data_IF_209096700874
#
_entry.id   IF_209096700874
#
_cell.length_a   1.000
_cell.length_b   1.000
_cell.length_c   1.000
_cell.angle_alpha   90.00
_cell.angle_beta   90.00
_cell.angle_gamma   90.00
#
_symmetry.space_group_name_H-M   'P 1'
#
loop_
_entity.id
_entity.type
_entity.pdbx_description
1 polymer ?
#
# COMPACT_ATOMS: atom_id res chain seq x y z
N UNK A 1 -17.72 -34.53 -11.00
CA UNK A 1 -17.19 -32.82 -10.82
C UNK A 1 -16.63 -32.13 -9.68
N UNK A 2 -16.45 -32.94 -8.08
CA UNK A 2 -15.87 -32.53 -7.29
C UNK A 2 -14.21 -32.18 -7.37
N UNK A 3 -13.79 -33.16 -8.06
CA UNK A 3 -12.31 -32.56 -8.34
C UNK A 3 -11.81 -30.95 -8.59
N UNK A 4 -12.57 -30.98 -9.89
CA UNK A 4 -12.54 -29.42 -10.56
C UNK A 4 -12.73 -28.00 -9.66
N UNK A 5 -13.57 -27.91 -8.49
CA UNK A 5 -13.82 -27.17 -7.33
C UNK A 5 -12.61 -27.08 -6.24
N UNK A 6 -12.38 -28.26 -6.04
CA UNK A 6 -10.79 -28.11 -5.16
C UNK A 6 -9.55 -27.57 -5.78
N UNK A 7 -9.24 -28.07 -6.83
CA UNK A 7 -8.08 -27.61 -7.67
C UNK A 7 -8.38 -26.06 -7.45
N UNK A 8 -9.56 -25.26 -8.02
CA UNK A 8 -9.69 -24.14 -8.51
C UNK A 8 -9.09 -23.43 -7.12
N UNK A 9 -10.23 -23.75 -5.55
CA UNK A 9 -9.69 -23.27 -4.13
C UNK A 9 -8.74 -23.40 -3.88
N UNK A 10 -7.64 -24.51 -4.00
CA UNK A 10 -6.41 -24.53 -3.97
C UNK A 10 -5.36 -23.45 -4.55
N UNK A 11 -5.43 -23.29 -5.73
CA UNK A 11 -5.06 -21.93 -6.75
C UNK A 11 -5.47 -20.70 -6.04
N UNK A 12 -6.71 -20.48 -5.46
CA UNK A 12 -7.10 -19.31 -4.98
C UNK A 12 -6.45 -18.74 -4.10
N UNK A 13 -6.29 -20.13 -3.16
CA UNK A 13 -5.78 -20.32 -1.65
C UNK A 13 -4.07 -19.70 -1.95
N UNK A 14 -3.26 -20.21 -2.50
CA UNK A 14 -2.55 -20.31 -3.07
C UNK A 14 -1.49 -18.66 -3.37
N UNK A 15 -2.57 -18.04 -4.43
CA UNK A 15 -2.75 -16.41 -4.77
C UNK A 15 -2.63 -16.18 -3.19
N UNK A 16 -3.69 -15.79 -2.63
CA UNK A 16 -4.48 -14.96 -1.79
C UNK A 16 -3.08 -15.00 -0.38
N UNK A 17 -2.24 -16.34 -0.42
CA UNK A 17 -1.04 -16.45 0.78
C UNK A 17 -0.43 -15.52 -0.11
N UNK A 18 0.15 -15.86 -1.60
CA UNK A 18 1.12 -15.02 -2.23
C UNK A 18 0.93 -14.06 -2.28
N UNK A 19 -0.06 -13.27 -2.50
CA UNK A 19 -0.25 -11.61 -2.38
C UNK A 19 -0.29 -11.08 -0.88
N UNK A 20 -0.59 -12.10 0.35
CA UNK A 20 -0.15 -11.78 1.40
C UNK A 20 0.93 -11.64 1.64
N UNK A 21 1.95 -12.87 1.07
CA UNK A 21 3.33 -12.47 1.76
C UNK A 21 4.22 -11.76 0.37
N UNK A 22 3.95 -11.42 -0.64
CA UNK A 22 4.49 -10.43 -1.35
C UNK A 22 4.17 -9.31 -1.44
N UNK A 23 3.54 -9.41 -0.70
CA UNK A 23 2.26 -7.64 -0.65
C UNK A 23 1.89 -7.24 -2.20
N UNK A 24 1.49 -7.76 -3.35
CA UNK A 24 0.87 -7.99 -4.34
C UNK A 24 -0.74 -7.47 -4.29
N UNK A 25 -1.16 -6.33 -4.09
CA UNK A 25 -1.03 -5.46 -5.27
C UNK A 25 -1.77 -5.87 -5.87
N UNK A 26 -3.85 -6.14 -6.02
CA UNK A 26 -4.24 -5.33 -7.26
C UNK A 26 -4.02 -3.87 -7.73
N UNK A 27 -3.12 -3.77 -8.89
CA UNK A 27 -3.23 -2.83 -9.49
C UNK A 27 -5.03 -1.88 -9.08
N UNK A 28 -4.32 -1.51 -8.05
CA UNK A 28 -5.37 -0.42 -7.70
C UNK A 28 -5.03 1.09 -9.12
N UNK A 29 -5.39 1.11 -10.20
CA UNK A 29 -4.78 2.15 -11.51
C UNK A 29 -5.73 3.49 -10.59
N UNK A 30 -4.96 3.99 -9.19
CA UNK A 30 -5.01 5.59 -9.15
C UNK A 30 -4.49 5.58 -10.47
N UNK A 31 -5.14 6.39 -11.48
CA UNK A 31 -4.75 6.64 -13.26
C UNK A 31 -3.51 7.88 -11.98
N UNK A 32 -2.70 7.96 -11.97
CA UNK A 32 -1.51 8.71 -12.26
C UNK A 32 -1.81 9.86 -13.30
N UNK A 33 -2.16 11.10 -12.90
CA UNK A 33 -2.25 12.25 -13.83
C UNK A 33 -0.79 12.23 -14.32
N UNK A 34 -0.50 11.84 -15.49
CA UNK A 34 0.45 11.83 -16.24
C UNK A 34 0.78 13.36 -16.43
N UNK A 35 2.19 14.17 -15.82
CA UNK A 35 3.45 15.17 -16.31
C UNK A 35 2.38 16.89 -15.85
N UNK A 36 3.74 17.81 -15.89
CA UNK A 36 4.54 18.15 -15.32
C UNK A 36 5.11 18.45 -14.13
N UNK A 37 6.50 18.99 -14.11
CA UNK A 37 7.64 20.06 -14.07
C UNK A 37 7.12 21.21 -12.84
N UNK A 38 7.32 20.63 -11.17
CA UNK A 38 6.80 21.57 -10.13
C UNK A 38 7.01 20.85 -9.31
N UNK A 39 7.46 21.23 -7.07
CA UNK A 39 8.24 20.55 -6.78
C UNK A 39 7.36 19.43 -6.16
N UNK A 40 8.68 18.62 -6.18
CA UNK A 40 8.62 17.07 -6.06
C UNK A 40 8.25 17.19 -4.01
N UNK A 41 6.54 16.95 -4.16
CA UNK A 41 6.23 17.12 -2.47
C UNK A 41 4.71 16.18 -2.59
N UNK A 42 4.81 15.11 -1.64
CA UNK A 42 3.90 14.24 -1.32
C UNK A 42 2.44 15.23 -1.07
N UNK A 43 1.39 14.97 -1.88
CA UNK A 43 0.31 16.30 -1.60
C UNK A 43 -0.07 16.23 0.04
N UNK A 44 0.15 17.20 0.46
CA UNK A 44 -0.45 17.48 2.03
C UNK A 44 -1.82 16.95 2.50
N UNK A 45 -2.83 16.80 1.28
CA UNK A 45 -3.61 15.28 1.79
C UNK A 45 -3.25 14.23 2.05
N UNK A 46 -2.50 13.83 1.25
CA UNK A 46 -1.86 12.20 2.16
C UNK A 46 -1.31 12.65 3.15
N UNK A 47 -0.57 13.73 3.43
CA UNK A 47 0.09 13.03 4.67
C UNK A 47 -1.36 13.79 5.78
N UNK A 48 -1.52 14.65 5.72
CA UNK A 48 -2.63 15.27 6.73
C UNK A 48 -3.46 13.64 6.87
N UNK A 49 -3.86 12.37 5.57
CA UNK A 49 -4.46 11.35 6.18
C UNK A 49 -3.58 10.66 7.19
N UNK A 50 -2.16 10.37 6.67
CA UNK A 50 -1.50 9.15 7.36
C UNK A 50 -1.73 9.92 8.77
N UNK A 51 -1.40 11.18 9.21
CA UNK A 51 -1.53 12.32 10.68
C UNK A 51 -2.37 11.80 11.35
N UNK A 52 -3.70 11.68 10.36
CA UNK A 52 -4.87 11.20 11.37
C UNK A 52 -4.83 10.10 11.80
N UNK A 53 -4.36 8.98 11.00
CA UNK A 53 -4.22 7.26 11.26
C UNK A 53 -3.41 7.39 12.35
N UNK A 54 -2.55 8.16 12.65
CA UNK A 54 -1.55 7.74 13.70
C UNK A 54 -1.74 8.65 14.85
N UNK A 55 -3.23 9.17 15.05
CA UNK A 55 -3.50 10.49 15.73
C UNK A 55 -2.78 11.13 16.17
N UNK A 56 -1.75 11.75 14.79
CA UNK A 56 -0.91 13.22 15.44
C UNK A 56 0.51 12.22 15.51
N UNK A 57 1.03 11.36 15.58
CA UNK A 57 2.73 10.65 16.01
C UNK A 57 2.88 11.28 14.82
N UNK A 58 4.01 12.26 14.41
CA UNK A 58 4.75 12.57 13.25
C UNK A 58 5.71 11.30 13.37
N UNK A 59 6.05 11.14 14.54
CA UNK A 59 7.43 10.28 14.95
C UNK A 59 6.75 8.39 13.96
N UNK A 60 5.78 8.23 14.20
CA UNK A 60 5.31 6.98 13.64
C UNK A 60 5.11 6.99 12.12
N UNK A 61 4.69 7.97 11.97
CA UNK A 61 4.10 8.50 10.21
C UNK A 61 5.49 8.25 9.27
N UNK A 62 6.59 8.82 9.71
CA UNK A 62 7.69 9.07 9.35
C UNK A 62 8.42 7.76 9.32
N UNK A 63 8.40 6.87 9.92
CA UNK A 63 9.15 5.55 10.84
C UNK A 63 8.49 4.49 9.24
N UNK A 64 6.93 4.86 9.39
CA UNK A 64 6.51 3.86 8.23
C UNK A 64 6.38 4.01 6.75
N UNK A 65 6.46 5.54 6.80
CA UNK A 65 6.63 5.86 5.09
C UNK A 65 8.41 5.44 4.41
N UNK A 66 9.08 5.27 5.34
CA UNK A 66 10.66 5.25 5.91
C UNK A 66 10.87 4.56 5.41
N UNK A 67 10.23 3.07 5.87
CA UNK A 67 10.26 1.73 6.51
C UNK A 67 9.45 1.10 4.72
N UNK A 68 8.31 1.87 4.64
CA UNK A 68 8.12 1.24 2.64
C UNK A 68 9.01 2.01 1.91
N UNK A 69 9.33 3.31 1.79
CA UNK A 69 10.49 3.60 1.01
C UNK A 69 12.03 2.55 0.79
N UNK A 70 12.02 2.26 2.21
CA UNK A 70 13.32 1.51 1.75
C UNK A 70 13.54 0.10 1.41
N UNK A 71 12.17 -0.39 1.67
CA UNK A 71 11.62 -1.62 0.88
C UNK A 71 11.09 -1.45 -0.54
N UNK A 72 11.23 -0.29 -0.75
CA UNK A 72 10.61 0.21 -2.35
C UNK A 72 11.49 1.04 -2.77
N UNK A 73 12.86 0.91 -3.07
CA UNK A 73 13.40 2.11 -3.29
C UNK A 73 12.92 3.01 -5.08
N UNK A 74 12.75 1.69 -5.99
CA UNK A 74 11.98 1.92 -7.32
C UNK A 74 10.68 2.46 -7.69
N UNK A 75 10.06 3.05 -6.40
CA UNK A 75 8.82 3.44 -6.23
C UNK A 75 8.50 4.82 -5.55
N UNK A 76 8.06 5.71 -6.22
CA UNK A 76 7.94 7.41 -5.98
C UNK A 76 7.57 7.45 -4.86
N UNK A 77 7.71 8.53 -3.99
CA UNK A 77 7.41 8.90 -2.65
C UNK A 77 6.33 8.84 -1.90
N UNK A 78 5.13 9.54 -3.18
CA UNK A 78 3.99 9.56 -2.84
C UNK A 78 3.26 8.23 -3.09
N UNK A 79 3.81 6.98 -3.97
CA UNK A 79 3.48 5.72 -3.62
C UNK A 79 3.84 5.00 -1.88
N UNK A 80 5.18 5.55 -1.65
CA UNK A 80 5.07 5.34 0.08
C UNK A 80 4.15 5.70 1.18
N UNK A 81 3.85 6.98 0.89
CA UNK A 81 2.87 7.55 1.62
C UNK A 81 1.81 6.95 1.58
N UNK A 82 0.71 6.16 0.61
CA UNK A 82 -0.11 5.60 0.36
C UNK A 82 -0.17 4.53 0.74
N UNK A 83 0.99 3.62 0.28
CA UNK A 83 1.13 2.75 0.65
C UNK A 83 0.88 2.62 2.86
N UNK A 84 2.17 3.44 3.31
CA UNK A 84 1.87 3.49 4.77
C UNK A 84 0.37 3.63 5.07
N UNK A 85 -0.05 4.68 4.52
CA UNK A 85 -1.49 4.81 4.51
C UNK A 85 -2.43 3.49 4.62
N UNK A 86 -2.73 2.72 3.58
CA UNK A 86 -3.20 1.53 3.29
C UNK A 86 -2.91 0.58 4.61
N UNK A 87 -1.16 0.31 4.87
CA UNK A 87 -0.99 -0.56 5.73
C UNK A 87 -1.76 -0.50 6.86
N UNK A 88 -1.73 0.71 7.59
CA UNK A 88 -2.38 1.03 8.94
C UNK A 88 -3.37 0.91 8.75
N UNK A 89 -4.38 1.03 7.24
CA UNK A 89 -5.91 1.15 7.77
C UNK A 89 -6.58 -0.60 7.22
N UNK A 90 -5.51 -1.09 7.22
CA UNK A 90 -5.57 -2.84 6.78
C UNK A 90 -5.33 -3.21 7.87
N UNK A 91 -4.49 -2.68 9.25
CA UNK A 91 -3.77 -3.14 10.34
C UNK A 91 -5.05 -3.13 11.62
N UNK A 92 -6.06 -2.02 11.24
CA UNK A 92 -7.54 -1.80 11.91
C UNK A 92 -8.28 -2.13 11.41
N UNK A 93 -8.41 -2.90 10.06
CA UNK A 93 -9.28 -3.85 9.84
C UNK A 93 -9.36 -5.22 10.40
N UNK A 94 -8.22 -5.88 10.46
CA UNK A 94 -7.94 -7.05 11.33
C UNK A 94 -8.24 -6.99 13.00
#
# INVERSE_FOLDING_TARGET
MSSIFSVIFAVVLVVAVFCWLTGYRLPIRFAAPSSPTGPSGVPRATRQRLMRLVNGNQAVAARLVQRVRSQNPDRSEQWCWEKAIYDIERDRRA
#
